data_IF_630793001121
#
_entry.id   IF_630793001121
#
_cell.length_a   1.000
_cell.length_b   1.000
_cell.length_c   1.000
_cell.angle_alpha   90.00
_cell.angle_beta   90.00
_cell.angle_gamma   90.00
#
_symmetry.space_group_name_H-M   'P 1'
#
loop_
_entity.id
_entity.type
_entity.pdbx_description
1 polymer ?
#
# COMPACT_ATOMS: atom_id res chain seq x y z
N UNK A 1 -8.36 3.13 46.80
CA UNK A 1 -8.54 3.87 46.14
C UNK A 1 -9.56 2.52 44.83
N UNK A 2 -8.62 2.11 44.06
CA UNK A 2 -8.68 0.62 42.92
C UNK A 2 -10.16 0.16 43.98
N UNK A 3 -9.79 -0.44 44.92
CA UNK A 3 -11.13 -1.11 45.66
C UNK A 3 -12.53 -0.52 45.85
N UNK A 4 -12.71 1.09 46.14
CA UNK A 4 -13.65 1.80 46.06
C UNK A 4 -14.46 2.02 44.45
N UNK A 5 -13.50 1.91 43.85
CA UNK A 5 -14.06 1.87 41.99
C UNK A 5 -14.96 0.98 41.88
N UNK A 6 -14.45 -0.24 42.60
CA UNK A 6 -15.09 -1.80 42.33
C UNK A 6 -16.31 -1.93 42.92
N UNK A 7 -16.77 -1.30 44.33
CA UNK A 7 -17.96 -1.35 45.00
C UNK A 7 -18.73 -0.47 44.47
N UNK A 8 -18.29 0.53 43.77
CA UNK A 8 -19.12 1.67 43.40
C UNK A 8 -20.01 1.08 41.70
N UNK A 9 -18.91 0.58 40.85
CA UNK A 9 -19.37 -0.16 39.36
C UNK A 9 -20.17 -1.53 39.74
N UNK A 10 -20.08 -2.21 41.10
CA UNK A 10 -20.45 -3.75 40.99
C UNK A 10 -19.92 -4.43 39.96
N UNK A 11 -18.18 -3.80 39.74
CA UNK A 11 -17.70 -4.77 38.82
C UNK A 11 -16.90 -6.06 39.41
N UNK A 12 -17.64 -7.02 38.82
CA UNK A 12 -17.39 -8.69 39.21
C UNK A 12 -16.43 -8.81 38.26
N UNK A 13 -15.16 -9.02 38.34
CA UNK A 13 -14.09 -10.05 38.05
C UNK A 13 -14.55 -10.94 37.26
N UNK A 14 -14.74 -10.78 35.76
CA UNK A 14 -14.66 -12.26 35.14
C UNK A 14 -14.38 -13.86 35.69
N UNK A 15 -14.70 -14.62 35.30
CA UNK A 15 -14.36 -15.87 35.35
C UNK A 15 -13.25 -15.83 34.47
N UNK A 16 -11.72 -16.25 34.84
CA UNK A 16 -10.78 -16.61 34.41
C UNK A 16 -10.87 -17.81 33.77
N UNK A 17 -11.82 -17.45 32.41
CA UNK A 17 -11.76 -18.51 31.51
C UNK A 17 -11.79 -18.11 30.25
N UNK A 18 -10.65 -17.58 29.83
CA UNK A 18 -10.27 -17.12 28.86
C UNK A 18 -9.53 -18.35 27.86
N UNK A 19 -11.29 -19.35 27.32
CA UNK A 19 -10.86 -19.98 26.67
C UNK A 19 -10.32 -19.02 25.26
N UNK A 20 -8.71 -18.89 25.38
CA UNK A 20 -8.15 -18.67 24.45
C UNK A 20 -7.88 -19.50 22.94
N UNK A 21 -8.95 -19.31 22.74
CA UNK A 21 -9.03 -20.57 21.29
C UNK A 21 -8.07 -19.33 20.03
N UNK A 22 -6.41 -20.93 20.74
CA UNK A 22 -5.37 -20.92 19.69
C UNK A 22 -5.59 -20.48 18.20
N UNK A 23 -6.83 -21.44 17.98
CA UNK A 23 -7.08 -20.89 16.12
C UNK A 23 -7.37 -19.66 15.88
N UNK A 24 -7.96 -18.34 16.93
CA UNK A 24 -8.11 -17.49 16.47
C UNK A 24 -7.24 -16.49 15.78
N UNK A 25 -5.80 -16.71 16.36
CA UNK A 25 -4.86 -15.78 15.37
C UNK A 25 -4.25 -16.34 14.17
N UNK A 26 -4.23 -17.80 13.92
CA UNK A 26 -3.87 -18.31 12.80
C UNK A 26 -5.29 -18.31 11.24
N UNK A 27 -6.98 -17.66 12.29
CA UNK A 27 -7.74 -17.64 11.84
C UNK A 27 -8.12 -16.07 11.03
N UNK A 28 -7.26 -15.16 11.95
CA UNK A 28 -7.23 -14.23 11.41
C UNK A 28 -5.78 -13.56 10.24
N UNK A 29 -5.06 -14.15 10.69
CA UNK A 29 -3.93 -13.94 9.88
C UNK A 29 -4.31 -14.95 8.48
N UNK A 30 -4.83 -16.17 8.12
CA UNK A 30 -5.62 -16.91 7.19
C UNK A 30 -6.70 -15.55 6.36
N UNK A 31 -7.64 -14.82 7.53
CA UNK A 31 -8.52 -13.77 6.79
C UNK A 31 -7.86 -12.87 5.74
N UNK A 32 -7.18 -12.21 6.45
CA UNK A 32 -6.28 -11.46 6.00
C UNK A 32 -4.80 -11.48 4.80
N UNK A 33 -4.64 -12.48 5.41
CA UNK A 33 -3.44 -13.13 3.66
C UNK A 33 -3.82 -13.60 3.04
N UNK A 34 -5.46 -13.79 2.59
CA UNK A 34 -5.98 -14.50 1.65
C UNK A 34 -6.50 -13.54 0.37
N UNK A 35 -6.28 -12.08 0.81
CA UNK A 35 -6.15 -10.88 -0.64
C UNK A 35 -5.00 -11.31 -0.73
N UNK A 36 -3.79 -11.41 -0.29
CA UNK A 36 -1.86 -11.29 -0.50
C UNK A 36 -2.10 -12.85 -1.94
N UNK A 37 -2.70 -13.48 -1.55
CA UNK A 37 -2.39 -15.25 -2.50
C UNK A 37 -3.51 -15.22 -3.59
N UNK A 38 -4.46 -14.19 -3.46
CA UNK A 38 -5.81 -13.64 -5.08
C UNK A 38 -4.26 -12.55 -5.38
N UNK A 39 -3.62 -11.86 -4.80
CA UNK A 39 -2.50 -10.85 -5.66
C UNK A 39 -2.26 -10.86 -7.19
N UNK A 40 -2.01 -12.75 -6.82
CA UNK A 40 -1.61 -13.83 -8.38
C UNK A 40 -2.69 -13.20 -9.25
N UNK A 41 -3.74 -13.44 -8.92
CA UNK A 41 -4.90 -12.63 -10.35
C UNK A 41 -4.18 -11.33 -10.74
N UNK A 42 -3.07 -11.74 -11.50
CA UNK A 42 -2.66 -10.66 -11.82
C UNK A 42 -3.43 -8.83 -12.42
N UNK A 43 -3.30 -8.54 -10.99
CA UNK A 43 -4.03 -7.02 -11.74
C UNK A 43 -3.40 -6.55 -12.73
N UNK A 44 -4.14 -7.09 -13.47
CA UNK A 44 -4.65 -6.54 -15.46
C UNK A 44 -5.14 -4.99 -14.56
N UNK A 45 -4.58 -4.62 -13.83
CA UNK A 45 -4.25 -3.14 -14.65
C UNK A 45 -4.09 -4.02 -15.74
N UNK A 46 -5.21 -4.18 -17.09
CA UNK A 46 -5.41 -3.19 -18.19
C UNK A 46 -4.87 -2.16 -18.21
N UNK A 47 -3.72 -1.69 -17.95
CA UNK A 47 -2.94 -0.80 -18.13
C UNK A 47 -3.28 -0.95 -19.78
N UNK A 48 -4.20 -0.44 -20.19
CA UNK A 48 -3.89 -0.37 -21.85
C UNK A 48 -2.27 0.03 -22.30
N UNK A 49 -1.79 -0.79 -23.15
CA UNK A 49 -0.27 -0.80 -23.56
C UNK A 49 0.23 0.93 -22.82
N UNK A 50 0.85 1.20 -22.53
CA UNK A 50 1.73 2.20 -21.77
C UNK A 50 2.13 3.35 -22.56
N UNK A 51 1.87 2.53 -23.82
CA UNK A 51 2.52 3.66 -25.27
C UNK A 51 1.34 4.47 -25.42
N UNK A 52 -0.27 4.23 -24.88
CA UNK A 52 -1.58 5.09 -25.92
C UNK A 52 -1.96 5.57 -24.41
N UNK A 53 -1.65 5.60 -23.11
CA UNK A 53 -2.82 6.16 -22.07
C UNK A 53 -1.75 6.39 -21.00
N UNK A 54 -0.79 7.29 -21.36
CA UNK A 54 0.29 8.08 -20.32
C UNK A 54 -0.84 8.58 -20.05
N UNK A 55 -0.87 9.08 -18.01
CA UNK A 55 -1.57 9.26 -17.33
C UNK A 55 -1.23 11.09 -17.41
N UNK A 56 -1.47 11.31 -18.24
CA UNK A 56 -0.91 13.00 -18.77
C UNK A 56 -1.21 14.15 -17.33
N UNK A 57 -1.33 14.24 -16.50
CA UNK A 57 -1.34 14.59 -15.46
C UNK A 57 -0.47 16.68 -15.62
N UNK A 58 -1.52 17.41 -16.60
CA UNK A 58 -1.00 18.51 -16.47
C UNK A 58 -1.00 19.53 -15.64
N UNK A 59 0.25 20.78 -15.68
CA UNK A 59 0.25 21.63 -15.08
C UNK A 59 -1.11 22.09 -15.13
N UNK A 60 -1.52 22.85 -16.15
CA UNK A 60 -3.24 23.16 -16.06
C UNK A 60 -4.24 22.56 -15.34
N UNK A 61 -4.27 21.37 -14.83
CA UNK A 61 -4.90 20.68 -14.03
C UNK A 61 -4.69 20.28 -12.55
N UNK A 62 -3.19 20.56 -12.62
CA UNK A 62 -2.56 20.47 -11.08
C UNK A 62 -2.91 22.24 -10.44
N UNK A 63 -2.88 22.98 -11.54
CA UNK A 63 -3.39 24.63 -11.05
C UNK A 63 -4.75 24.75 -10.52
N UNK A 64 -5.95 23.95 -11.58
CA UNK A 64 -7.22 23.98 -11.29
C UNK A 64 -7.79 23.55 -9.77
N UNK A 65 -6.82 22.41 -9.44
CA UNK A 65 -6.91 21.38 -8.37
C UNK A 65 -6.65 22.31 -7.21
N UNK A 66 -5.43 23.20 -6.99
CA UNK A 66 -4.96 23.67 -6.02
C UNK A 66 -5.58 24.83 -5.58
N UNK A 67 -6.50 25.31 -6.99
CA UNK A 67 -7.41 26.67 -7.12
C UNK A 67 -8.46 26.24 -6.28
N UNK A 68 -8.91 25.16 -6.16
CA UNK A 68 -10.50 24.62 -5.49
C UNK A 68 -10.06 24.20 -4.82
N UNK A 69 -8.88 24.05 -3.83
CA UNK A 69 -8.87 23.90 -2.59
C UNK A 69 -9.51 24.92 -1.69
N UNK A 70 -10.60 24.37 -0.60
CA UNK A 70 -11.68 25.00 -0.16
C UNK A 70 -10.82 25.99 1.30
N UNK A 71 -10.36 26.85 1.15
CA UNK A 71 -9.78 28.09 1.90
C UNK A 71 -10.55 27.69 3.58
N UNK A 72 -12.01 27.39 3.49
CA UNK A 72 -12.34 27.45 4.82
C UNK A 72 -12.53 26.03 5.56
N UNK A 73 -11.77 25.24 4.91
CA UNK A 73 -11.77 24.02 6.04
C UNK A 73 -10.80 23.74 6.95
N UNK A 74 -10.80 22.98 7.96
CA UNK A 74 -9.28 22.94 8.58
C UNK A 74 -8.27 22.72 8.21
N UNK A 75 -6.98 22.99 8.83
CA UNK A 75 -5.45 22.51 8.40
C UNK A 75 -5.99 20.86 8.04
N UNK A 76 -4.60 20.55 7.49
CA UNK A 76 -4.48 18.80 7.60
C UNK A 76 -3.60 18.82 8.46
N UNK A 77 -2.92 17.67 8.81
CA UNK A 77 -2.21 17.11 9.91
C UNK A 77 -1.05 18.09 10.32
N UNK A 78 -0.31 18.60 9.05
CA UNK A 78 1.02 19.56 9.14
C UNK A 78 0.78 20.92 9.26
N UNK A 79 -0.64 20.88 9.40
CA UNK A 79 -0.81 22.63 9.89
C UNK A 79 -1.19 23.65 8.88
N UNK A 80 -0.69 22.84 7.72
CA UNK A 80 -1.16 23.89 6.49
C UNK A 80 -2.50 23.85 6.37
N UNK A 81 -2.93 25.46 6.61
CA UNK A 81 -4.01 25.83 5.55
C UNK A 81 -4.44 26.00 4.22
N UNK A 82 -5.59 25.38 3.72
CA UNK A 82 -6.21 25.12 2.37
C UNK A 82 -6.12 26.53 1.65
N UNK A 83 -6.10 27.90 2.54
CA UNK A 83 -6.47 29.31 1.93
C UNK A 83 -4.46 29.00 1.08
N UNK A 84 -3.17 28.54 2.20
CA UNK A 84 -1.60 28.61 1.22
C UNK A 84 -1.65 27.66 0.09
N UNK A 85 -2.23 26.87 0.10
CA UNK A 85 -2.33 26.30 -0.90
C UNK A 85 -2.91 26.52 -2.45
N UNK A 86 -4.04 27.61 -2.03
CA UNK A 86 -4.11 28.06 -3.20
C UNK A 86 -3.75 29.63 -3.63
N UNK A 87 -3.15 30.24 -2.50
CA UNK A 87 -2.34 31.48 -2.79
C UNK A 87 -1.05 31.16 -3.40
N UNK A 88 -0.53 29.71 -3.40
CA UNK A 88 0.75 29.39 -3.59
C UNK A 88 0.76 28.77 -5.00
N UNK A 89 -0.80 28.86 -5.54
CA UNK A 89 -0.89 27.81 -6.63
C UNK A 89 0.00 27.49 -7.63
N UNK A 90 0.77 28.89 -7.80
CA UNK A 90 1.14 29.08 -9.17
C UNK A 90 2.45 28.38 -8.54
N UNK A 91 3.05 28.83 -7.74
CA UNK A 91 4.55 28.23 -7.45
C UNK A 91 4.59 26.82 -7.23
N UNK A 92 3.50 25.86 -6.75
CA UNK A 92 3.26 24.78 -6.29
C UNK A 92 3.10 23.84 -7.38
N UNK A 93 2.35 24.15 -8.58
CA UNK A 93 2.25 23.66 -9.50
C UNK A 93 3.16 22.79 -10.46
N UNK A 94 4.44 23.55 -10.45
CA UNK A 94 5.48 22.65 -11.25
C UNK A 94 5.93 21.64 -9.92
N UNK A 95 6.12 21.81 -8.72
CA UNK A 95 6.47 20.91 -8.23
C UNK A 95 5.97 19.38 -8.04
N UNK A 96 4.69 19.98 -7.43
CA UNK A 96 3.81 18.83 -7.33
C UNK A 96 3.20 17.76 -8.78
N UNK A 97 3.36 18.39 -9.79
CA UNK A 97 3.65 17.97 -11.37
C UNK A 97 4.74 16.84 -11.61
N UNK A 98 6.00 17.80 -11.00
CA UNK A 98 7.19 16.87 -10.71
C UNK A 98 7.06 15.27 -10.00
N UNK A 99 6.82 15.70 -8.97
CA UNK A 99 6.77 14.41 -8.00
C UNK A 99 5.49 14.21 -8.10
N UNK A 100 4.36 14.18 -8.98
CA UNK A 100 3.01 13.05 -9.08
C UNK A 100 3.63 12.44 -10.27
N UNK A 101 4.62 13.01 -11.36
CA UNK A 101 5.37 12.46 -12.41
C UNK A 101 5.98 11.57 -11.85
N UNK A 102 7.14 11.59 -11.19
CA UNK A 102 8.11 10.98 -10.66
C UNK A 102 7.63 9.61 -10.02
N UNK A 103 6.33 9.94 -8.85
CA UNK A 103 5.43 9.22 -8.52
C UNK A 103 4.72 7.73 -9.44
N UNK A 104 4.38 8.01 -10.43
CA UNK A 104 4.15 7.41 -11.99
C UNK A 104 4.83 6.34 -12.53
N UNK A 105 6.32 7.31 -12.58
CA UNK A 105 6.97 6.34 -13.04
C UNK A 105 7.97 5.01 -11.98
N UNK A 106 8.20 5.69 -10.84
CA UNK A 106 8.83 4.53 -9.81
C UNK A 106 7.56 3.37 -9.16
N UNK A 107 6.36 3.51 -9.46
CA UNK A 107 4.67 2.58 -9.33
C UNK A 107 5.46 1.90 -10.42
N UNK A 108 5.90 2.59 -11.43
CA UNK A 108 5.81 1.44 -13.08
C UNK A 108 6.82 1.11 -12.95
N UNK A 109 8.06 1.06 -12.71
CA UNK A 109 9.34 -0.13 -12.59
C UNK A 109 8.41 -1.02 -12.72
N UNK A 110 8.58 -2.07 -13.80
CA UNK A 110 8.75 -3.31 -13.76
C UNK A 110 9.82 -4.15 -12.44
N UNK A 111 9.17 -4.44 -11.33
CA UNK A 111 10.12 -5.20 -10.48
C UNK A 111 10.44 -6.52 -11.43
N UNK A 112 11.53 -6.27 -12.49
CA UNK A 112 12.29 -8.05 -12.59
C UNK A 112 12.61 -9.12 -12.15
N UNK A 113 11.89 -9.13 -11.61
CA UNK A 113 12.28 -10.82 -10.99
C UNK A 113 13.66 -11.06 -11.30
N UNK A 114 14.41 -11.24 -10.26
CA UNK A 114 15.69 -11.60 -10.55
C UNK A 114 15.75 -13.29 -10.76
N UNK A 115 15.75 -13.13 -11.94
CA UNK A 115 16.04 -14.66 -12.18
C UNK A 115 17.04 -15.68 -11.36
N UNK A 116 17.05 -16.15 -10.41
CA UNK A 116 17.77 -17.30 -10.05
C UNK A 116 17.71 -18.25 -11.42
N UNK A 117 19.08 -18.02 -11.84
CA UNK A 117 19.57 -18.94 -13.12
C UNK A 117 20.21 -20.51 -11.91
N UNK A 118 19.06 -21.14 -11.68
CA UNK A 118 19.07 -22.16 -10.86
C UNK A 118 19.31 -23.42 -12.11
N UNK A 119 20.62 -23.57 -12.84
CA UNK A 119 20.69 -24.78 -13.98
C UNK A 119 20.33 -25.71 -13.31
N UNK A 120 19.45 -27.06 -14.02
CA UNK A 120 19.43 -28.07 -13.77
C UNK A 120 20.29 -29.03 -13.94
N UNK A 121 21.02 -29.51 -13.57
CA UNK A 121 22.39 -30.33 -14.14
C UNK A 121 21.91 -31.48 -14.58
N UNK A 122 21.54 -32.16 -15.84
CA UNK A 122 20.90 -33.25 -16.44
C UNK A 122 21.75 -34.35 -15.86
N UNK A 123 20.98 -35.25 -15.19
CA UNK A 123 21.89 -36.53 -14.99
C UNK A 123 22.24 -37.26 -16.13
N UNK A 124 22.86 -37.18 -17.28
CA UNK A 124 22.59 -38.21 -18.13
C UNK A 124 23.77 -39.79 -17.99
N UNK A 125 22.67 -40.69 -18.14
CA UNK A 125 23.00 -41.69 -18.14
C UNK A 125 24.14 -42.39 -19.45
N UNK A 126 25.07 -42.79 -19.13
CA UNK A 126 25.87 -43.62 -19.64
C UNK A 126 26.46 -44.62 -19.01
N UNK A 127 26.05 -45.99 -19.68
CA UNK A 127 26.65 -46.80 -19.15
C UNK A 127 27.35 -47.22 -20.24
N UNK A 128 28.46 -48.11 -19.64
CA UNK A 128 29.66 -49.11 -21.04
C UNK A 128 30.20 -48.21 -21.77
N UNK A 129 31.79 -48.22 -21.08
CA UNK A 129 32.80 -49.64 -21.87
C UNK A 129 34.15 -48.78 -21.68
N UNK A 130 35.30 -49.44 -21.26
CA UNK A 130 36.36 -49.54 -21.59
C UNK A 130 37.60 -49.03 -20.78
N UNK A 131 38.35 -49.58 -20.13
CA UNK A 131 39.26 -50.61 -19.70
C UNK A 131 39.39 -50.88 -18.40
#
# INVERSE_FOLDING_TARGET
MWQDIQSITNYRPAPTACDSDVSIPDALNSFYARFEAQNDVTVRKTIPSLEDQVLCLTTADMRKTLCRVNPQKAAGPDNIPGRVLRECAEQLVDVFTDIFYISLRVVCHPNVPKDHHHHPRAKEVSSVLSQ
#
